data_IF_581457836470
#
_entry.id   IF_581457836470
#
_cell.length_a   1.000
_cell.length_b   1.000
_cell.length_c   1.000
_cell.angle_alpha   90.00
_cell.angle_beta   90.00
_cell.angle_gamma   90.00
#
_symmetry.space_group_name_H-M   'P 1'
#
loop_
_entity.id
_entity.type
_entity.pdbx_description
1 polymer ?
#
# COMPACT_ATOMS: atom_id res chain seq x y z
N UNK A 1 -2.63 -3.27 46.94
CA UNK A 1 -2.21 -3.57 45.44
C UNK A 1 -3.29 -3.61 44.44
N UNK A 2 -3.85 -2.57 43.50
CA UNK A 2 -4.88 -2.84 42.95
C UNK A 2 -4.79 -2.57 41.40
N UNK A 3 -3.86 -2.95 41.08
CA UNK A 3 -3.15 -2.83 39.11
C UNK A 3 -2.16 -3.53 38.99
N UNK A 4 -2.51 -4.94 39.54
CA UNK A 4 -1.55 -6.03 39.34
C UNK A 4 -1.61 -6.89 37.75
N UNK A 5 -2.56 -6.42 37.05
CA UNK A 5 -2.86 -7.19 36.08
C UNK A 5 -3.18 -6.80 34.42
N UNK A 6 -2.19 -6.60 33.47
CA UNK A 6 -2.53 -6.36 31.77
C UNK A 6 -3.44 -7.20 31.80
N UNK A 7 -3.92 -8.91 32.02
CA UNK A 7 -5.05 -9.30 32.18
C UNK A 7 -6.37 -8.54 32.17
N UNK A 8 -5.89 -7.74 33.45
CA UNK A 8 -7.54 -7.12 33.79
C UNK A 8 -7.76 -6.19 32.87
N UNK A 9 -7.06 -5.76 32.28
CA UNK A 9 -7.00 -4.37 30.96
C UNK A 9 -7.47 -4.80 30.25
N UNK A 10 -7.49 -6.40 29.33
CA UNK A 10 -7.83 -7.04 28.33
C UNK A 10 -9.30 -7.51 28.86
N UNK A 11 -9.67 -7.64 29.90
CA UNK A 11 -10.77 -8.48 30.64
C UNK A 11 -11.57 -8.12 31.84
N UNK A 12 -11.36 -6.46 31.68
CA UNK A 12 -12.46 -5.28 31.84
C UNK A 12 -13.76 -5.49 31.44
N UNK A 13 -14.13 -7.10 32.01
CA UNK A 13 -15.73 -6.46 32.04
C UNK A 13 -16.66 -6.97 30.46
N UNK A 14 -16.23 -7.04 29.56
CA UNK A 14 -16.20 -6.99 28.20
C UNK A 14 -16.10 -5.50 27.46
N UNK A 15 -15.33 -4.49 28.01
CA UNK A 15 -14.65 -3.35 26.82
C UNK A 15 -13.53 -3.65 26.08
N UNK A 16 -12.84 -4.58 26.79
CA UNK A 16 -11.36 -4.51 26.12
C UNK A 16 -11.49 -5.19 24.42
N UNK A 17 -12.24 -5.65 24.08
CA UNK A 17 -12.75 -5.88 23.02
C UNK A 17 -13.06 -4.68 21.93
N UNK A 18 -14.19 -4.37 22.18
CA UNK A 18 -14.21 -3.18 21.39
C UNK A 18 -13.01 -2.20 21.20
N UNK A 19 -12.30 -2.14 22.48
CA UNK A 19 -11.38 -1.03 22.09
C UNK A 19 -10.09 -1.81 21.07
N UNK A 20 -9.89 -3.11 21.22
CA UNK A 20 -8.92 -3.78 20.14
C UNK A 20 -9.76 -3.73 18.59
N UNK A 21 -10.70 -3.70 18.61
CA UNK A 21 -11.70 -3.76 17.15
C UNK A 21 -11.43 -2.42 16.79
N UNK A 22 -11.52 -1.39 17.40
CA UNK A 22 -11.76 -0.17 17.25
C UNK A 22 -10.00 0.49 16.67
N UNK A 23 -9.20 0.22 17.24
CA UNK A 23 -7.57 0.01 17.43
C UNK A 23 -7.58 -0.52 15.94
N UNK A 24 -7.56 -2.30 15.86
CA UNK A 24 -7.61 -2.75 14.75
C UNK A 24 -8.13 -2.29 13.73
N UNK A 25 -9.26 -2.05 13.56
CA UNK A 25 -10.09 -1.12 12.37
C UNK A 25 -9.28 0.04 11.76
N UNK A 26 -8.84 1.05 12.81
CA UNK A 26 -8.25 2.42 12.66
C UNK A 26 -6.76 1.74 11.73
N UNK A 27 -5.73 0.78 12.57
CA UNK A 27 -4.64 -0.08 11.88
C UNK A 27 -5.21 -0.06 10.56
N UNK A 28 -6.15 -1.20 10.47
CA UNK A 28 -6.38 -1.73 8.47
C UNK A 28 -6.35 -0.47 8.06
N UNK A 29 -7.16 0.50 8.16
CA UNK A 29 -7.69 1.48 7.15
C UNK A 29 -6.34 2.57 7.05
N UNK A 30 -5.33 2.78 8.10
CA UNK A 30 -4.09 3.08 7.93
C UNK A 30 -3.48 2.04 6.95
N UNK A 31 -3.48 0.81 7.39
CA UNK A 31 -2.38 -0.28 6.57
C UNK A 31 -3.12 0.20 4.78
N UNK A 32 -4.76 -0.11 4.54
CA UNK A 32 -5.02 0.32 3.42
C UNK A 32 -4.14 1.21 2.75
N UNK A 33 -4.55 2.49 3.56
CA UNK A 33 -4.17 3.62 2.67
C UNK A 33 -2.43 3.72 2.29
N UNK A 34 -1.61 3.37 3.16
CA UNK A 34 -0.41 2.82 2.73
C UNK A 34 0.14 1.96 1.91
N UNK A 35 -0.80 0.93 1.64
CA UNK A 35 -0.89 -0.32 0.72
C UNK A 35 -1.20 0.20 -0.80
N UNK A 36 -2.44 1.24 -0.78
CA UNK A 36 -3.13 2.09 -2.16
C UNK A 36 -2.05 2.81 -2.15
N UNK A 37 -1.83 3.84 -1.66
CA UNK A 37 -0.68 4.46 -2.19
C UNK A 37 0.59 4.04 -2.78
N UNK A 38 1.51 2.76 -2.02
CA UNK A 38 2.56 2.04 -2.67
C UNK A 38 1.90 1.43 -4.13
N UNK A 39 0.98 0.96 -3.85
CA UNK A 39 0.57 -0.08 -5.14
C UNK A 39 0.25 1.25 -6.37
N UNK A 40 -0.47 2.07 -5.81
CA UNK A 40 -0.46 3.33 -7.44
C UNK A 40 0.63 3.54 -7.63
N UNK A 41 1.86 4.12 -7.10
CA UNK A 41 2.96 4.49 -7.04
C UNK A 41 3.58 3.57 -8.63
N UNK A 42 3.30 2.37 -7.89
CA UNK A 42 3.85 1.44 -8.65
C UNK A 42 3.17 0.98 -10.05
N UNK A 43 1.79 1.11 -10.10
CA UNK A 43 1.06 0.99 -11.04
C UNK A 43 1.26 2.37 -11.92
N UNK A 44 1.78 3.62 -11.75
CA UNK A 44 2.33 4.45 -12.62
C UNK A 44 3.75 4.12 -13.39
N UNK A 45 4.60 3.81 -12.67
CA UNK A 45 5.90 3.24 -13.08
C UNK A 45 5.69 2.28 -14.37
N UNK A 46 4.67 0.73 -14.04
CA UNK A 46 4.73 -0.16 -15.03
C UNK A 46 3.47 0.60 -15.96
N UNK A 47 3.02 1.36 -16.15
CA UNK A 47 2.56 1.96 -17.08
C UNK A 47 3.24 2.85 -17.85
N UNK A 48 4.09 3.78 -17.69
CA UNK A 48 5.12 4.51 -17.93
C UNK A 48 6.16 3.76 -18.94
N UNK A 49 6.59 2.80 -18.36
CA UNK A 49 7.39 1.10 -18.71
C UNK A 49 6.73 1.09 -19.92
N UNK A 50 5.18 0.30 -19.67
CA UNK A 50 4.67 -0.40 -21.20
C UNK A 50 4.33 0.80 -22.49
N UNK A 51 4.46 1.90 -22.32
CA UNK A 51 3.91 3.45 -22.90
C UNK A 51 5.99 3.42 -23.24
N UNK A 52 6.87 3.58 -22.62
CA UNK A 52 8.09 3.94 -23.31
C UNK A 52 8.85 2.36 -24.25
N UNK A 53 8.56 1.18 -23.70
CA UNK A 53 8.38 -0.40 -24.71
C UNK A 53 8.00 0.20 -26.40
N UNK A 54 7.02 0.72 -26.18
CA UNK A 54 5.85 0.88 -27.57
C UNK A 54 7.02 2.07 -28.11
N UNK A 55 7.38 3.20 -27.65
CA UNK A 55 8.44 4.24 -28.33
C UNK A 55 9.54 4.26 -28.68
N UNK A 56 9.76 3.03 -27.93
CA UNK A 56 11.40 2.85 -27.72
C UNK A 56 11.62 1.90 -29.28
N UNK A 57 10.63 1.12 -29.54
CA UNK A 57 10.75 0.25 -30.65
C UNK A 57 10.71 1.14 -31.83
N UNK A 58 9.24 2.12 -32.03
CA UNK A 58 8.92 3.46 -32.95
C UNK A 58 10.45 4.21 -33.20
N UNK A 59 11.07 4.47 -32.01
CA UNK A 59 12.27 5.06 -32.19
C UNK A 59 13.51 4.55 -33.12
N UNK A 60 13.44 3.22 -32.80
CA UNK A 60 14.67 2.38 -33.09
C UNK A 60 14.32 1.77 -35.09
N UNK A 61 13.14 2.08 -35.34
CA UNK A 61 12.16 2.18 -36.71
C UNK A 61 12.81 2.87 -37.52
N UNK A 62 12.98 4.56 -37.12
CA UNK A 62 12.91 5.78 -37.52
C UNK A 62 14.36 5.82 -37.35
N UNK A 63 14.90 5.40 -36.41
CA UNK A 63 16.80 6.07 -36.29
C UNK A 63 17.25 5.46 -37.32
N UNK A 64 16.86 3.50 -37.79
CA UNK A 64 16.73 3.03 -39.07
C UNK A 64 17.08 3.52 -40.81
N UNK A 65 15.56 4.08 -40.49
CA UNK A 65 15.18 5.02 -41.97
C UNK A 65 16.26 6.42 -42.11
N UNK A 66 16.33 6.94 -41.22
CA UNK A 66 17.28 8.34 -41.27
C UNK A 66 18.94 8.01 -41.07
N UNK A 67 19.41 7.14 -41.75
CA UNK A 67 20.40 6.70 -41.73
C UNK A 67 20.90 5.57 -42.62
N UNK A 68 19.96 5.63 -44.05
CA UNK A 68 20.14 5.28 -45.13
C UNK A 68 20.03 6.00 -46.18
#
# INVERSE_FOLDING_TARGET
MKFDTWSAFWAMGGYGFYVWLSFGLTLLALIGLVVTTMVTKKSLLRTVKQKQARVARRKAAQKLENTL
#
